data_IF_346980069519
#
_entry.id   IF_346980069519
#
_cell.length_a   1.000
_cell.length_b   1.000
_cell.length_c   1.000
_cell.angle_alpha   90.00
_cell.angle_beta   90.00
_cell.angle_gamma   90.00
#
_symmetry.space_group_name_H-M   'P 1'
#
loop_
_entity.id
_entity.type
_entity.pdbx_description
1 polymer ?
#
# COMPACT_ATOMS: atom_id res chain seq x y z
N UNK A 1 57.44 -25.25 12.71
CA UNK A 1 55.99 -25.56 13.41
C UNK A 1 55.94 -24.17 13.51
N UNK A 2 56.67 -23.41 14.91
CA UNK A 2 55.47 -22.35 15.20
C UNK A 2 55.33 -20.87 13.93
N UNK A 3 56.07 -21.30 12.78
CA UNK A 3 56.39 -19.79 11.60
C UNK A 3 55.04 -20.32 11.19
N UNK A 4 54.71 -21.45 10.38
CA UNK A 4 54.10 -22.21 9.71
C UNK A 4 52.51 -21.96 10.49
N UNK A 5 52.48 -22.28 11.76
CA UNK A 5 51.51 -21.88 12.25
C UNK A 5 51.08 -20.68 12.13
N UNK A 6 51.42 -19.34 12.59
CA UNK A 6 51.38 -18.17 12.29
C UNK A 6 51.03 -17.52 10.75
N UNK A 7 51.44 -18.29 9.63
CA UNK A 7 51.27 -17.15 8.70
C UNK A 7 49.97 -18.33 8.03
N UNK A 8 49.62 -19.08 8.46
CA UNK A 8 48.26 -20.18 8.10
C UNK A 8 47.05 -19.35 9.32
N UNK A 9 47.52 -18.73 10.35
CA UNK A 9 46.83 -18.11 11.55
C UNK A 9 46.20 -16.53 10.48
N UNK A 10 47.43 -16.03 9.97
CA UNK A 10 47.43 -14.72 9.42
C UNK A 10 46.37 -15.05 8.10
N UNK A 11 46.94 -15.90 7.33
CA UNK A 11 46.03 -16.48 5.90
C UNK A 11 44.62 -16.48 6.43
N UNK A 12 44.25 -16.95 7.24
CA UNK A 12 42.69 -17.36 7.89
C UNK A 12 42.33 -16.02 8.27
N UNK A 13 42.78 -15.40 8.83
CA UNK A 13 42.77 -14.00 9.55
C UNK A 13 41.76 -13.34 8.77
N UNK A 14 43.00 -13.00 7.41
CA UNK A 14 42.62 -12.22 6.30
C UNK A 14 41.44 -12.61 5.39
N UNK A 15 41.32 -14.33 4.78
CA UNK A 15 40.30 -14.71 4.78
C UNK A 15 38.71 -14.35 5.16
N UNK A 16 38.95 -14.50 6.65
CA UNK A 16 37.64 -13.97 7.35
C UNK A 16 37.42 -12.84 7.15
N UNK A 17 38.26 -11.23 7.00
CA UNK A 17 38.11 -10.55 7.28
C UNK A 17 37.45 -9.87 5.93
N UNK A 18 37.86 -10.37 4.93
CA UNK A 18 36.89 -10.63 3.29
C UNK A 18 35.94 -11.06 3.31
N UNK A 19 35.32 -12.17 4.25
CA UNK A 19 34.04 -12.61 3.99
C UNK A 19 32.75 -12.00 4.52
N UNK A 20 33.62 -10.84 5.67
CA UNK A 20 32.83 -10.28 7.01
C UNK A 20 32.77 -8.72 5.89
N UNK A 21 33.87 -8.59 5.39
CA UNK A 21 33.68 -7.22 4.48
C UNK A 21 32.73 -7.18 3.26
N UNK A 22 32.51 -8.05 2.64
CA UNK A 22 31.63 -8.85 1.56
C UNK A 22 31.06 -8.59 2.02
N UNK A 23 30.00 -9.67 3.49
CA UNK A 23 28.78 -9.64 3.93
C UNK A 23 27.88 -7.93 4.52
N UNK A 24 29.26 -7.45 4.95
CA UNK A 24 28.61 -5.82 5.34
C UNK A 24 28.46 -5.20 4.23
N UNK A 25 29.15 -5.05 3.05
CA UNK A 25 28.45 -5.03 1.47
C UNK A 25 27.12 -5.37 1.43
N UNK A 26 26.56 -6.44 0.87
CA UNK A 26 25.78 -7.25 0.54
C UNK A 26 24.58 -6.54 1.57
N UNK A 27 24.95 -6.88 2.72
CA UNK A 27 23.78 -6.18 3.85
C UNK A 27 23.43 -4.71 4.07
N UNK A 28 24.54 -3.86 3.25
CA UNK A 28 24.15 -2.80 3.19
C UNK A 28 23.39 -2.15 2.52
N UNK A 29 23.42 -3.04 0.91
CA UNK A 29 23.03 -2.64 -0.20
C UNK A 29 21.26 -3.18 -0.62
N UNK A 30 21.66 -4.50 0.49
CA UNK A 30 20.11 -4.97 0.40
C UNK A 30 19.01 -4.14 1.40
N UNK A 31 19.72 -3.89 2.35
CA UNK A 31 19.12 -3.39 3.77
C UNK A 31 18.82 -1.68 3.54
N UNK A 32 20.10 -0.86 3.32
CA UNK A 32 20.05 0.25 3.45
C UNK A 32 20.80 1.09 2.36
N UNK A 33 20.86 0.91 1.34
CA UNK A 33 21.39 1.62 -0.18
C UNK A 33 19.66 2.09 -0.52
N UNK A 34 19.95 3.58 -0.50
CA UNK A 34 19.25 4.81 -0.88
C UNK A 34 19.18 4.79 -2.40
N UNK A 35 18.14 4.28 -3.32
CA UNK A 35 18.17 4.79 -4.23
C UNK A 35 17.02 5.43 -5.04
N UNK A 36 17.36 6.84 -5.98
CA UNK A 36 16.59 7.99 -5.88
C UNK A 36 15.90 7.11 -7.13
N UNK A 37 14.27 6.73 -7.13
CA UNK A 37 13.53 7.02 -8.39
C UNK A 37 12.53 7.71 -8.99
N UNK A 38 12.36 8.43 -8.67
CA UNK A 38 11.60 10.04 -9.42
C UNK A 38 11.88 11.43 -8.49
N UNK A 39 11.65 12.08 -8.71
CA UNK A 39 11.15 13.76 -8.33
C UNK A 39 10.67 14.18 -9.13
N UNK A 40 9.98 15.43 -8.00
CA UNK A 40 8.98 16.12 -8.54
C UNK A 40 8.93 17.21 -8.13
N UNK A 41 8.76 18.51 -8.81
CA UNK A 41 9.35 20.14 -8.74
C UNK A 41 7.93 20.89 -8.13
N UNK A 42 7.50 21.53 -7.59
CA UNK A 42 6.49 23.16 -7.05
C UNK A 42 6.58 23.13 -8.62
N UNK A 43 5.36 24.09 -9.16
CA UNK A 43 5.26 24.82 -10.15
C UNK A 43 6.11 26.06 -9.84
N UNK A 44 6.02 26.81 -8.95
CA UNK A 44 7.08 27.97 -8.75
C UNK A 44 8.78 27.35 -8.15
N UNK A 45 9.18 26.01 -8.31
CA UNK A 45 10.34 25.76 -8.52
C UNK A 45 11.39 25.78 -7.25
N UNK A 46 10.33 26.31 -6.05
CA UNK A 46 10.61 26.09 -4.85
C UNK A 46 11.00 25.32 -3.76
N UNK A 47 10.71 24.08 -4.29
CA UNK A 47 10.29 22.56 -3.69
C UNK A 47 10.94 21.77 -4.07
N UNK A 48 11.31 20.30 -4.14
CA UNK A 48 11.64 19.03 -4.77
C UNK A 48 11.04 18.28 -3.52
N UNK A 49 10.53 16.90 -4.25
CA UNK A 49 9.69 15.75 -3.56
C UNK A 49 10.75 15.06 -4.40
N UNK A 50 11.65 14.06 -3.58
CA UNK A 50 12.05 13.24 -4.07
C UNK A 50 11.94 11.63 -3.32
N UNK A 51 11.36 10.92 -4.50
CA UNK A 51 10.66 9.34 -4.14
C UNK A 51 12.04 8.58 -4.41
N UNK A 52 12.72 7.91 -2.81
CA UNK A 52 13.23 6.73 -3.07
C UNK A 52 13.31 5.99 -2.85
N UNK A 53 13.96 4.50 -3.24
CA UNK A 53 13.82 3.11 -2.69
C UNK A 53 14.64 2.99 -1.99
N UNK A 54 14.96 2.00 -0.56
CA UNK A 54 15.61 1.91 0.59
C UNK A 54 16.07 0.52 0.55
N UNK A 55 17.28 -0.07 -0.15
CA UNK A 55 17.37 -1.16 -0.01
C UNK A 55 16.55 -1.89 -1.31
N UNK A 56 16.53 -3.16 -1.56
CA UNK A 56 16.01 -4.25 -2.07
C UNK A 56 14.55 -4.58 -1.77
N UNK A 57 14.02 -4.78 -2.48
CA UNK A 57 12.32 -5.62 -2.10
C UNK A 57 12.51 -7.08 -1.46
N UNK A 58 12.11 -6.83 -0.21
CA UNK A 58 12.07 -8.82 0.00
C UNK A 58 11.51 -9.64 -0.84
N UNK A 59 12.95 -10.47 -0.88
CA UNK A 59 12.14 -11.50 -1.63
C UNK A 59 11.55 -12.51 -0.98
N UNK A 60 11.15 -13.96 -1.93
CA UNK A 60 10.59 -13.55 -3.25
C UNK A 60 9.46 -12.57 -3.04
N UNK A 61 8.10 -12.33 -2.42
CA UNK A 61 7.02 -12.17 -2.61
C UNK A 61 6.70 -10.71 -1.59
N UNK A 62 7.86 -9.88 -0.81
CA UNK A 62 7.85 -8.85 -0.13
C UNK A 62 7.45 -7.89 -0.52
N UNK A 63 7.49 -6.79 0.59
CA UNK A 63 7.38 -5.59 0.96
C UNK A 63 8.31 -4.97 0.20
N UNK A 64 8.24 -3.57 -0.65
CA UNK A 64 9.59 -2.70 -0.87
C UNK A 64 9.10 -1.54 0.25
N UNK A 65 10.29 -1.12 0.61
CA UNK A 65 10.83 0.36 1.66
C UNK A 65 11.19 1.48 0.88
N UNK A 66 10.40 2.12 1.21
CA UNK A 66 10.45 3.40 0.68
C UNK A 66 10.65 4.66 1.50
N UNK A 67 10.96 6.10 0.59
CA UNK A 67 11.24 6.98 1.40
C UNK A 67 10.93 8.19 0.29
N UNK A 68 9.79 9.44 1.16
CA UNK A 68 9.79 10.05 0.38
C UNK A 68 10.66 11.42 1.49
N UNK A 69 11.21 12.30 0.13
CA UNK A 69 12.12 13.51 1.42
C UNK A 69 11.67 15.05 0.24
N UNK A 70 11.42 15.99 1.75
CA UNK A 70 10.91 16.90 0.64
C UNK A 70 12.22 17.94 1.10
N UNK A 71 12.46 19.01 -0.23
CA UNK A 71 13.79 19.79 0.10
C UNK A 71 13.11 21.22 0.13
N UNK A 72 13.70 22.14 0.46
CA UNK A 72 13.76 23.21 0.58
C UNK A 72 15.02 23.80 -0.75
N UNK A 73 15.39 23.86 -2.02
CA UNK A 73 16.68 24.24 -2.25
C UNK A 73 17.94 23.37 -2.11
N UNK A 74 18.59 23.49 -0.88
CA UNK A 74 19.66 22.26 -0.70
C UNK A 74 19.38 21.94 1.01
N UNK A 75 18.17 22.44 1.73
CA UNK A 75 17.63 22.15 2.93
C UNK A 75 16.68 21.10 2.85
N UNK A 76 16.88 19.84 3.56
CA UNK A 76 16.02 19.63 3.96
C UNK A 76 14.77 19.93 4.80
N UNK A 77 13.55 19.49 4.22
CA UNK A 77 12.30 20.27 5.24
C UNK A 77 11.82 19.05 6.23
N UNK A 78 11.54 18.05 5.49
CA UNK A 78 10.94 16.70 6.30
C UNK A 78 11.13 15.30 5.35
N UNK A 79 11.16 14.27 6.00
CA UNK A 79 11.24 12.75 5.41
C UNK A 79 9.89 12.15 5.98
N UNK A 80 9.60 11.54 5.19
CA UNK A 80 8.82 10.31 5.72
C UNK A 80 9.06 8.82 5.12
N UNK A 81 9.01 7.54 6.08
CA UNK A 81 9.75 6.61 5.72
C UNK A 81 8.26 5.38 5.22
N UNK A 82 7.79 4.61 4.28
CA UNK A 82 6.57 4.09 3.94
C UNK A 82 7.23 2.15 3.27
N UNK A 83 6.61 1.25 3.41
CA UNK A 83 6.46 0.44 2.91
C UNK A 83 5.27 0.10 1.61
N UNK A 84 5.77 -0.25 0.64
CA UNK A 84 4.75 -0.59 -0.44
C UNK A 84 4.57 -2.25 -0.51
N UNK A 85 3.69 -3.16 0.27
CA UNK A 85 3.31 -3.94 -0.58
C UNK A 85 2.73 -4.40 -2.25
N UNK A 86 4.04 -5.05 -3.15
CA UNK A 86 4.15 -4.96 -4.02
C UNK A 86 4.51 -5.74 -4.98
N UNK A 87 4.23 -7.48 -3.77
CA UNK A 87 4.53 -8.79 -4.41
C UNK A 87 5.96 -8.84 -5.17
N UNK A 88 7.00 -8.27 -3.93
CA UNK A 88 8.53 -8.01 -4.23
C UNK A 88 8.67 -7.53 -5.45
N UNK A 89 7.73 -6.53 -6.11
CA UNK A 89 7.97 -5.53 -6.98
C UNK A 89 9.21 -4.47 -6.79
N UNK A 90 10.05 -3.61 -7.31
CA UNK A 90 10.90 -2.00 -7.08
C UNK A 90 10.10 -1.36 -7.04
N UNK A 91 10.04 -0.31 -6.22
CA UNK A 91 9.64 1.25 -6.07
C UNK A 91 10.27 2.04 -7.42
N UNK A 92 8.93 2.20 -8.17
CA UNK A 92 9.20 2.94 -9.64
C UNK A 92 8.34 4.39 -9.40
N UNK A 93 8.39 5.34 -10.48
CA UNK A 93 7.53 6.56 -10.79
C UNK A 93 5.86 5.78 -10.60
N UNK A 94 5.76 4.71 -11.26
CA UNK A 94 4.23 4.79 -11.43
C UNK A 94 3.78 4.16 -9.43
N UNK A 95 4.36 3.97 -8.80
CA UNK A 95 3.97 4.01 -7.23
C UNK A 95 3.07 5.13 -6.97
N UNK A 96 3.92 6.26 -7.63
CA UNK A 96 3.44 7.48 -6.62
C UNK A 96 2.81 8.46 -7.42
N UNK A 97 2.07 9.32 -7.23
CA UNK A 97 1.05 10.50 -7.48
C UNK A 97 1.53 11.39 -6.90
N UNK A 98 1.66 12.32 -7.34
CA UNK A 98 2.19 14.11 -6.52
C UNK A 98 1.18 14.76 -7.10
N UNK A 99 0.47 15.88 -6.39
CA UNK A 99 -0.15 16.94 -6.48
C UNK A 99 0.01 18.10 -5.35
N UNK A 100 0.71 19.48 -6.17
CA UNK A 100 1.48 20.54 -5.52
C UNK A 100 0.29 21.59 -4.83
N UNK A 101 0.18 22.15 -3.61
CA UNK A 101 -0.90 23.28 -3.08
C UNK A 101 -0.12 24.15 -2.08
N UNK A 102 -0.76 25.42 -2.38
CA UNK A 102 0.20 26.60 -1.50
C UNK A 102 0.78 26.08 -0.57
N UNK A 103 0.62 25.75 0.62
CA UNK A 103 0.88 25.13 1.49
C UNK A 103 1.66 23.99 1.99
N UNK A 104 1.61 22.94 1.17
CA UNK A 104 1.82 21.82 1.11
C UNK A 104 2.23 20.97 -0.48
N UNK A 105 2.53 19.26 -0.26
CA UNK A 105 2.49 18.48 -1.18
C UNK A 105 2.03 17.23 -0.93
N UNK A 106 0.91 16.57 -1.59
CA UNK A 106 -0.08 15.68 -1.80
C UNK A 106 0.62 14.51 -2.31
N UNK A 107 0.64 13.57 -1.70
CA UNK A 107 1.30 12.11 -2.40
C UNK A 107 0.65 10.92 -2.11
N UNK A 108 -0.11 10.49 -3.09
CA UNK A 108 -0.63 9.13 -2.67
C UNK A 108 0.08 7.93 -3.50
N UNK A 109 0.36 7.31 -2.49
CA UNK A 109 1.01 5.97 -2.54
C UNK A 109 0.43 4.75 -3.00
N UNK A 110 0.79 4.36 -4.15
CA UNK A 110 -0.09 2.87 -4.65
C UNK A 110 1.23 1.81 -4.68
N UNK A 111 0.46 0.98 -3.84
CA UNK A 111 1.00 -0.22 -4.43
C UNK A 111 -0.30 -1.55 -4.83
N UNK A 112 0.45 -2.73 -5.07
CA UNK A 112 -0.25 -3.77 -5.96
C UNK A 112 -1.24 -4.62 -4.73
N UNK A 113 -0.84 -4.74 -3.47
CA UNK A 113 -1.51 -5.74 -2.67
C UNK A 113 -1.74 -4.49 -1.27
N UNK A 114 -2.19 -3.63 -1.44
CA UNK A 114 -2.88 -2.51 -0.45
C UNK A 114 -3.47 -1.49 -0.68
N UNK A 115 -4.13 -0.74 -0.24
CA UNK A 115 -4.66 0.43 -0.09
C UNK A 115 -3.83 1.74 -0.98
N UNK A 116 -4.21 2.85 -1.20
CA UNK A 116 -3.20 3.50 -1.82
C UNK A 116 -2.81 4.11 -0.10
N UNK A 117 -2.12 4.88 0.40
CA UNK A 117 -1.82 5.46 1.30
C UNK A 117 -1.61 7.45 0.69
N UNK A 118 -2.06 8.13 1.61
CA UNK A 118 -1.74 9.39 1.45
C UNK A 118 -1.03 9.76 2.22
N UNK A 119 0.32 10.29 1.74
CA UNK A 119 1.33 11.56 2.40
C UNK A 119 0.97 13.15 2.18
N UNK A 120 0.58 13.75 3.36
CA UNK A 120 0.59 15.16 3.26
C UNK A 120 1.50 15.70 3.60
N UNK A 121 3.06 16.34 2.72
CA UNK A 121 3.95 16.92 3.35
C UNK A 121 4.04 18.79 3.71
N UNK A 122 3.78 19.17 4.88
CA UNK A 122 3.77 20.77 4.94
C UNK A 122 4.99 21.29 4.44
N UNK A 123 5.11 22.71 4.44
CA UNK A 123 6.46 23.20 4.12
C UNK A 123 6.79 23.73 5.17
N UNK A 124 6.30 23.91 6.41
CA UNK A 124 7.33 24.08 7.70
C UNK A 124 7.39 22.88 8.36
N UNK A 125 7.59 21.67 7.46
CA UNK A 125 7.97 20.27 7.88
C UNK A 125 7.23 19.31 8.82
N UNK A 126 5.81 20.00 9.15
CA UNK A 126 4.93 19.05 9.97
C UNK A 126 4.42 18.01 8.41
N UNK A 127 3.58 17.20 8.89
CA UNK A 127 3.12 15.53 8.14
C UNK A 127 1.72 14.76 8.36
N UNK A 128 1.21 14.49 7.76
CA UNK A 128 -0.23 13.91 7.49
C UNK A 128 0.19 12.40 7.24
N UNK A 129 -0.26 11.34 7.50
CA UNK A 129 -0.12 10.33 6.97
C UNK A 129 -1.96 9.17 6.73
N UNK A 130 -2.58 9.20 5.92
CA UNK A 130 -3.37 8.67 6.08
C UNK A 130 -4.16 7.47 4.97
N UNK A 131 -3.90 6.44 5.85
CA UNK A 131 -4.73 5.22 4.77
C UNK A 131 -5.87 5.29 3.50
N UNK A 132 -5.97 5.28 2.35
CA UNK A 132 -7.18 5.99 1.97
C UNK A 132 -8.25 4.86 2.15
N UNK A 133 -8.62 4.20 3.35
CA UNK A 133 -9.39 3.20 3.24
C UNK A 133 -10.51 3.41 4.02
N UNK A 134 -10.62 4.77 4.13
CA UNK A 134 -11.57 5.72 4.88
C UNK A 134 -13.31 5.25 3.78
N UNK A 135 -14.12 4.34 4.39
CA UNK A 135 -15.24 4.19 4.04
C UNK A 135 -16.09 5.64 4.05
N UNK A 136 -15.25 6.51 4.50
CA UNK A 136 -16.01 8.41 4.73
C UNK A 136 -15.80 8.63 3.51
N UNK A 137 -14.66 8.18 2.55
CA UNK A 137 -14.40 9.18 0.97
C UNK A 137 -15.21 8.09 0.10
N UNK A 138 -15.79 6.68 0.59
CA UNK A 138 -16.50 6.25 -0.73
C UNK A 138 -17.20 7.53 -0.80
N UNK A 139 -18.18 8.01 -2.06
CA UNK A 139 -18.60 8.39 -2.46
C UNK A 139 -19.64 7.11 -2.87
N UNK A 140 -20.46 6.97 -2.28
CA UNK A 140 -21.97 5.84 -2.18
C UNK A 140 -22.62 6.74 -2.99
N UNK A 141 -23.47 6.36 -4.16
CA UNK A 141 -24.55 6.60 -4.55
C UNK A 141 -25.72 6.59 -4.29
N UNK A 142 -26.39 7.17 -3.02
CA UNK A 142 -27.56 6.32 -2.62
C UNK A 142 -28.70 7.92 -2.99
N UNK A 143 -29.91 7.46 -3.35
CA UNK A 143 -30.23 6.52 -3.74
C UNK A 143 -29.55 6.10 -5.41
N UNK A 144 -29.72 4.78 -5.15
CA UNK A 144 -28.71 4.15 -6.52
C UNK A 144 -30.53 3.71 -7.19
N UNK A 145 -29.94 4.03 -8.66
CA UNK A 145 -30.70 3.27 -10.00
C UNK A 145 -30.30 1.60 -10.08
N UNK A 146 -28.73 1.25 -9.86
CA UNK A 146 -28.72 0.18 -9.62
C UNK A 146 -28.94 -0.87 -8.56
N UNK A 147 -30.13 -2.02 -9.06
CA UNK A 147 -30.50 -3.30 -8.34
C UNK A 147 -29.88 -3.82 -7.97
N UNK A 148 -29.53 -4.65 -6.91
CA UNK A 148 -29.18 -5.96 -6.58
C UNK A 148 -29.39 -7.15 -7.24
N UNK A 149 -29.49 -7.95 -7.78
CA UNK A 149 -29.90 -9.24 -8.05
C UNK A 149 -29.48 -10.19 -7.42
N UNK A 150 -30.95 -10.07 -6.45
CA UNK A 150 -30.64 -11.65 -5.07
C UNK A 150 -30.38 -12.67 -5.96
N UNK A 151 -30.36 -13.35 -6.98
CA UNK A 151 -30.39 -14.24 -7.74
C UNK A 151 -28.82 -14.74 -8.01
N UNK A 152 -28.00 -13.87 -8.20
CA UNK A 152 -26.34 -13.50 -7.99
C UNK A 152 -25.60 -13.77 -7.21
N UNK A 153 -26.03 -13.73 -5.73
CA UNK A 153 -25.62 -13.32 -4.64
C UNK A 153 -24.92 -14.60 -4.50
N UNK A 154 -23.77 -14.35 -3.95
CA UNK A 154 -23.39 -15.56 -3.59
C UNK A 154 -22.58 -16.15 -2.03
N UNK A 155 -21.95 -14.72 -1.34
CA UNK A 155 -22.44 -14.19 0.17
C UNK A 155 -22.28 -12.91 0.33
N UNK A 156 -23.23 -12.55 1.56
CA UNK A 156 -22.98 -11.38 2.25
C UNK A 156 -22.80 -11.61 3.29
N UNK A 157 -22.83 -10.22 4.13
CA UNK A 157 -23.07 -9.88 5.65
C UNK A 157 -23.60 -8.57 5.47
N UNK A 158 -24.28 -8.54 6.65
CA UNK A 158 -24.97 -7.25 6.93
C UNK A 158 -24.27 -6.51 8.19
N UNK A 159 -24.32 -5.25 8.23
CA UNK A 159 -23.60 -4.34 9.09
C UNK A 159 -24.70 -3.40 9.36
N UNK A 160 -24.87 -2.91 10.44
CA UNK A 160 -25.26 -1.47 10.63
C UNK A 160 -24.03 -0.63 10.83
N UNK A 161 -24.57 0.65 9.85
CA UNK A 161 -23.81 1.64 9.99
C UNK A 161 -24.80 3.11 10.37
N UNK A 162 -23.72 3.40 10.98
CA UNK A 162 -24.40 4.80 11.55
C UNK A 162 -23.91 5.89 10.58
N UNK A 163 -23.40 5.59 9.60
CA UNK A 163 -22.77 7.02 8.71
C UNK A 163 -24.36 7.15 8.21
N UNK A 164 -24.44 8.23 8.63
CA UNK A 164 -25.55 9.45 7.66
C UNK A 164 -27.43 9.19 8.11
N UNK A 165 -27.32 8.34 9.11
CA UNK A 165 -28.91 7.42 9.78
C UNK A 165 -29.15 6.75 8.17
N UNK A 166 -28.26 5.80 7.66
CA UNK A 166 -28.22 5.05 6.88
C UNK A 166 -28.91 3.22 7.48
N UNK A 167 -28.59 2.97 8.39
CA UNK A 167 -29.29 2.08 9.30
C UNK A 167 -28.43 0.78 8.38
N UNK A 168 -29.55 -0.59 8.37
CA UNK A 168 -28.66 -1.90 7.76
C UNK A 168 -27.98 -1.82 5.93
N UNK A 169 -26.44 -2.20 6.54
CA UNK A 169 -26.34 -1.98 4.62
C UNK A 169 -25.70 -3.34 4.59
N UNK A 170 -25.14 -4.13 3.34
CA UNK A 170 -24.93 -5.23 2.82
C UNK A 170 -23.93 -5.57 2.55
N UNK A 171 -23.19 -6.01 2.65
CA UNK A 171 -21.97 -6.54 1.82
C UNK A 171 -21.81 -7.70 1.24
N UNK A 172 -21.80 -7.50 -0.13
CA UNK A 172 -22.50 -8.71 -0.84
C UNK A 172 -21.20 -8.76 -1.72
N UNK A 173 -20.60 -10.19 -1.74
CA UNK A 173 -20.07 -10.77 -3.21
C UNK A 173 -21.12 -11.36 -4.41
N UNK A 174 -20.82 -10.97 -5.40
CA UNK A 174 -21.81 -11.31 -6.39
C UNK A 174 -21.30 -11.58 -8.17
N UNK A 175 -21.90 -12.53 -8.98
CA UNK A 175 -21.83 -12.82 -10.31
C UNK A 175 -22.49 -11.38 -10.89
N UNK A 176 -21.84 -10.69 -11.67
CA UNK A 176 -22.43 -9.46 -12.66
C UNK A 176 -23.04 -9.76 -13.44
N UNK A 177 -22.79 -11.26 -14.61
CA UNK A 177 -23.44 -11.76 -15.01
C UNK A 177 -23.52 -13.69 -15.12
N UNK A 178 -24.76 -14.15 -15.80
CA UNK A 178 -24.55 -15.83 -15.33
C UNK A 178 -23.45 -16.60 -16.30
N UNK A 179 -22.91 -15.88 -17.36
CA UNK A 179 -22.15 -16.48 -17.54
C UNK A 179 -20.97 -16.59 -17.60
N UNK A 180 -20.47 -16.00 -16.28
CA UNK A 180 -19.19 -15.62 -15.62
C UNK A 180 -18.51 -16.54 -14.83
N UNK A 181 -17.58 -17.02 -15.18
CA UNK A 181 -16.16 -18.01 -14.33
C UNK A 181 -16.18 -17.34 -13.45
N UNK A 182 -16.06 -18.18 -12.00
CA UNK A 182 -15.74 -17.26 -10.76
C UNK A 182 -14.26 -16.82 -10.68
N UNK A 183 -13.70 -16.67 -11.52
CA UNK A 183 -12.78 -15.18 -11.38
C UNK A 183 -13.05 -13.92 -11.58
N UNK A 184 -14.47 -13.85 -12.15
CA UNK A 184 -15.83 -12.46 -12.06
C UNK A 184 -16.24 -11.93 -10.88
N UNK A 185 -15.86 -12.48 -9.82
CA UNK A 185 -16.46 -12.18 -8.89
C UNK A 185 -16.71 -10.79 -8.45
N UNK A 186 -17.56 -10.16 -8.40
CA UNK A 186 -17.44 -8.73 -8.08
C UNK A 186 -18.31 -8.55 -6.84
N UNK A 187 -17.38 -7.86 -5.73
CA UNK A 187 -18.17 -7.00 -4.33
C UNK A 187 -18.64 -5.78 -4.58
N UNK A 188 -19.66 -5.48 -3.65
CA UNK A 188 -20.60 -4.53 -3.94
C UNK A 188 -21.03 -3.85 -2.19
N UNK A 189 -21.29 -2.86 -1.83
CA UNK A 189 -22.25 -2.41 -1.28
C UNK A 189 -23.46 -2.29 -1.46
N UNK A 190 -24.40 -2.93 -0.24
CA UNK A 190 -25.71 -2.56 -1.02
C UNK A 190 -26.88 -1.89 -0.06
N UNK A 191 -27.55 -1.39 -0.17
CA UNK A 191 -28.54 -1.13 0.60
C UNK A 191 -30.26 -0.83 0.02
N UNK A 192 -31.08 -1.39 0.89
CA UNK A 192 -32.08 -1.44 0.21
C UNK A 192 -32.54 -2.07 -1.06
N UNK A 193 -31.80 -2.84 -1.60
CA UNK A 193 -31.33 -3.93 -2.34
C UNK A 193 -31.20 -2.90 -3.34
N UNK A 194 -30.56 -1.93 -3.36
CA UNK A 194 -29.85 -1.23 -4.52
C UNK A 194 -28.23 -1.46 -4.25
N UNK A 195 -27.77 -1.35 -5.03
CA UNK A 195 -25.74 -1.42 -4.95
C UNK A 195 -25.45 0.22 -5.08
N UNK A 196 -24.79 0.58 -3.68
CA UNK A 196 -24.80 2.08 -3.77
C UNK A 196 -23.00 2.21 -3.74
N UNK A 197 -22.10 1.02 -3.65
CA UNK A 197 -20.79 1.09 -3.85
C UNK A 197 -20.12 0.16 -4.89
N UNK A 198 -19.21 -0.35 -5.44
CA UNK A 198 -18.70 -0.81 -6.43
C UNK A 198 -17.20 -0.97 -5.74
N UNK A 199 -16.36 -2.01 -5.13
CA UNK A 199 -15.14 -2.39 -4.87
C UNK A 199 -14.33 -2.54 -6.50
N UNK A 200 -13.29 -2.00 -6.02
CA UNK A 200 -12.30 -2.41 -7.28
C UNK A 200 -11.99 -3.50 -7.71
N UNK A 201 -11.81 -3.77 -8.78
CA UNK A 201 -11.85 -4.85 -9.39
C UNK A 201 -10.19 -5.72 -9.07
N UNK A 202 -9.31 -5.28 -8.06
CA UNK A 202 -8.17 -5.91 -7.64
C UNK A 202 -8.48 -6.53 -6.46
N UNK A 203 -9.39 -6.56 -5.50
CA UNK A 203 -9.86 -7.54 -5.04
C UNK A 203 -10.72 -8.69 -5.76
N UNK A 204 -10.58 -8.95 -7.24
CA UNK A 204 -10.74 -9.87 -8.22
C UNK A 204 -10.13 -10.95 -8.33
N UNK A 205 -8.77 -10.87 -8.43
CA UNK A 205 -7.76 -11.01 -9.34
C UNK A 205 -7.06 -12.66 -8.73
N UNK A 206 -6.88 -12.85 -7.39
CA UNK A 206 -5.72 -13.57 -6.69
C UNK A 206 -5.91 -14.50 -5.32
N UNK A 207 -7.79 -14.91 -5.80
CA UNK A 207 -7.60 -16.10 -4.92
C UNK A 207 -8.73 -16.77 -5.59
N UNK A 208 -8.39 -18.36 -5.19
CA UNK A 208 -8.83 -19.49 -5.07
C UNK A 208 -10.08 -19.74 -4.42
N UNK A 209 -11.24 -20.43 -4.36
CA UNK A 209 -12.23 -20.07 -3.87
C UNK A 209 -12.37 -20.34 -2.04
N UNK A 210 -11.30 -21.17 -2.07
CA UNK A 210 -10.93 -21.19 -0.21
C UNK A 210 -10.28 -20.32 0.06
N UNK A 211 -9.50 -19.08 -0.70
CA UNK A 211 -8.95 -17.83 -0.27
C UNK A 211 -9.86 -16.68 -0.12
N UNK A 212 -11.00 -16.39 -1.16
CA UNK A 212 -12.12 -15.60 -1.19
C UNK A 212 -13.18 -15.53 -0.13
N UNK A 213 -13.06 -16.80 0.27
CA UNK A 213 -13.87 -16.67 1.85
C UNK A 213 -12.89 -16.12 2.93
N UNK A 214 -11.30 -16.96 2.82
CA UNK A 214 -10.88 -16.09 3.66
C UNK A 214 -10.43 -14.46 3.52
N UNK A 215 -10.85 -13.99 2.31
CA UNK A 215 -10.61 -12.64 1.94
C UNK A 215 -12.16 -11.80 2.59
N UNK A 216 -13.04 -12.43 2.48
CA UNK A 216 -14.42 -12.10 3.13
C UNK A 216 -14.18 -11.92 4.83
N UNK A 217 -13.45 -12.65 5.33
CA UNK A 217 -13.31 -12.97 6.79
C UNK A 217 -12.04 -11.80 7.00
N UNK A 218 -11.10 -11.34 6.20
CA UNK A 218 -10.11 -10.24 6.02
C UNK A 218 -10.78 -9.19 6.06
N UNK A 219 -11.38 -8.72 5.08
CA UNK A 219 -11.95 -7.69 4.77
C UNK A 219 -12.97 -7.22 5.98
N UNK A 220 -13.62 -8.27 6.73
CA UNK A 220 -14.44 -8.12 8.23
C UNK A 220 -12.96 -7.66 9.08
N UNK A 221 -12.14 -8.05 9.34
CA UNK A 221 -11.03 -7.60 9.92
C UNK A 221 -10.62 -6.13 9.70
N UNK A 222 -10.25 -5.64 8.84
CA UNK A 222 -9.22 -4.80 8.48
C UNK A 222 -10.43 -3.57 8.20
N UNK A 223 -11.53 -3.78 7.17
CA UNK A 223 -12.47 -2.32 7.00
C UNK A 223 -13.26 -1.74 7.84
N UNK A 224 -14.10 -2.93 8.83
CA UNK A 224 -15.20 -2.91 9.30
C UNK A 224 -15.32 -2.61 10.82
N UNK A 225 -13.87 -3.13 11.47
CA UNK A 225 -13.43 -2.47 13.06
C UNK A 225 -13.03 -1.07 12.99
N UNK A 226 -12.09 -0.84 12.03
CA UNK A 226 -11.96 0.34 12.50
C UNK A 226 -13.07 1.43 12.27
N UNK A 227 -14.02 0.84 11.71
CA UNK A 227 -15.43 2.24 11.40
C UNK A 227 -16.13 2.80 12.49
N UNK A 228 -16.16 0.66 13.42
CA UNK A 228 -16.68 1.19 15.03
C UNK A 228 -15.28 1.72 16.16
N UNK A 229 -14.44 1.41 16.08
CA UNK A 229 -13.63 2.14 17.04
C UNK A 229 -13.28 3.77 16.81
N UNK A 230 -13.59 4.78 15.55
CA UNK A 230 -13.42 5.92 15.28
C UNK A 230 -14.94 6.67 15.33
N UNK A 231 -16.06 5.81 15.82
CA UNK A 231 -17.29 6.67 16.27
C UNK A 231 -17.38 6.25 17.78
#
# INVERSE_FOLDING_TARGET
MKKFLKIMLCIMGSLLAVIVAFWFCISYTVNYKKTTCDTSVSPDGRYELILQAVGEPDWPFGSASGRLVLMEGKDKISQTDFELHNDGGSITSSCWKVTWYEDYVEVILSGEEQFDEQVILYFDGTKEIQQLTDIADIKVDYPSEEKLDESRVITEQSFEVDLNDWGEVRFVSYLPTYDTLWEDVSFVLAKDNQIVYHFPAYFENNSTENDRVGMFDSVEAVGFQDIDERM
#
